data_IF_937056009875
#
_entry.id   IF_937056009875
#
_cell.length_a   1.000
_cell.length_b   1.000
_cell.length_c   1.000
_cell.angle_alpha   90.00
_cell.angle_beta   90.00
_cell.angle_gamma   90.00
#
_symmetry.space_group_name_H-M   'P 1'
#
loop_
_entity.id
_entity.type
_entity.pdbx_description
1 polymer ?
#
# COMPACT_ATOMS: atom_id res chain seq x y z
N UNK A 1 -39.96 -25.95 -32.55
CA UNK A 1 -40.22 -26.21 -30.87
C UNK A 1 -38.92 -26.75 -30.32
N UNK A 2 -38.76 -27.38 -30.41
CA UNK A 2 -37.33 -27.99 -30.13
C UNK A 2 -35.90 -28.14 -30.84
N UNK A 3 -36.01 -27.22 -32.02
CA UNK A 3 -35.00 -26.90 -32.78
C UNK A 3 -34.28 -25.62 -32.16
N UNK A 4 -34.70 -24.97 -31.28
CA UNK A 4 -34.24 -23.66 -30.48
C UNK A 4 -34.08 -24.16 -28.71
N UNK A 5 -34.06 -25.34 -28.59
CA UNK A 5 -33.75 -25.84 -27.20
C UNK A 5 -34.32 -24.63 -26.04
N UNK A 6 -36.02 -24.24 -26.34
CA UNK A 6 -36.32 -24.15 -25.68
C UNK A 6 -35.97 -22.58 -25.08
N UNK A 7 -35.76 -22.24 -25.52
CA UNK A 7 -34.77 -20.77 -25.30
C UNK A 7 -33.80 -20.27 -24.18
N UNK A 8 -34.15 -21.29 -23.10
CA UNK A 8 -33.78 -21.89 -21.99
C UNK A 8 -31.77 -21.69 -21.98
N UNK A 9 -31.21 -22.17 -23.28
CA UNK A 9 -29.53 -22.09 -23.65
C UNK A 9 -29.67 -20.72 -23.81
N UNK A 10 -30.12 -20.11 -24.90
CA UNK A 10 -29.60 -18.44 -25.22
C UNK A 10 -29.40 -17.21 -24.27
N UNK A 11 -30.97 -17.72 -23.03
CA UNK A 11 -30.97 -17.07 -22.08
C UNK A 11 -30.34 -17.24 -20.96
N UNK A 12 -29.30 -18.57 -21.02
CA UNK A 12 -28.44 -18.53 -19.87
C UNK A 12 -27.31 -18.05 -20.07
N UNK A 13 -26.67 -18.89 -21.10
CA UNK A 13 -25.41 -18.33 -21.84
C UNK A 13 -25.21 -16.91 -22.46
N UNK A 14 -26.17 -16.18 -22.53
CA UNK A 14 -26.30 -14.43 -23.17
C UNK A 14 -26.55 -13.55 -21.73
N UNK A 15 -27.42 -13.77 -20.50
CA UNK A 15 -27.67 -13.50 -19.71
C UNK A 15 -26.91 -13.74 -18.65
N UNK A 16 -27.39 -15.13 -17.83
CA UNK A 16 -26.56 -15.73 -16.98
C UNK A 16 -25.18 -15.39 -16.89
N UNK A 17 -24.44 -16.47 -18.07
CA UNK A 17 -23.13 -16.90 -17.51
C UNK A 17 -22.50 -15.14 -18.39
N UNK A 18 -22.72 -14.53 -18.74
CA UNK A 18 -22.15 -13.00 -19.40
C UNK A 18 -22.38 -12.27 -17.65
N UNK A 19 -23.06 -12.52 -17.63
CA UNK A 19 -23.31 -11.65 -16.54
C UNK A 19 -22.52 -11.97 -15.17
N UNK A 20 -22.59 -12.94 -14.70
CA UNK A 20 -21.80 -13.87 -14.17
C UNK A 20 -20.22 -13.67 -14.22
N UNK A 21 -19.57 -13.65 -15.57
CA UNK A 21 -18.43 -13.50 -15.91
C UNK A 21 -18.21 -12.15 -15.93
N UNK A 22 -18.50 -10.76 -15.92
CA UNK A 22 -18.95 -9.53 -15.75
C UNK A 22 -18.57 -8.99 -14.37
N UNK A 23 -19.53 -9.65 -13.54
CA UNK A 23 -19.29 -9.55 -12.33
C UNK A 23 -18.06 -10.46 -11.50
N UNK A 24 -17.78 -11.42 -11.86
CA UNK A 24 -16.75 -11.66 -11.18
C UNK A 24 -15.20 -10.97 -12.03
N UNK A 25 -15.18 -10.40 -12.99
CA UNK A 25 -14.41 -9.73 -13.35
C UNK A 25 -14.03 -8.50 -12.36
N UNK A 26 -15.15 -7.89 -12.14
CA UNK A 26 -15.45 -6.79 -11.76
C UNK A 26 -15.27 -6.30 -10.02
N UNK A 27 -14.96 -7.73 -9.70
CA UNK A 27 -15.30 -7.98 -7.96
C UNK A 27 -13.50 -8.22 -7.84
N UNK A 28 -13.35 -9.15 -8.80
CA UNK A 28 -11.25 -9.61 -8.77
C UNK A 28 -11.08 -8.45 -9.37
N UNK A 29 -11.09 -7.08 -10.78
CA UNK A 29 -9.92 -6.19 -10.54
C UNK A 29 -10.46 -4.87 -9.96
N UNK A 30 -11.88 -4.69 -9.01
CA UNK A 30 -12.11 -3.57 -8.96
C UNK A 30 -11.79 -4.06 -7.20
N UNK A 31 -12.16 -5.03 -6.48
CA UNK A 31 -11.92 -5.29 -5.13
C UNK A 31 -10.13 -6.32 -4.71
N UNK A 32 -9.76 -7.10 -5.80
CA UNK A 32 -8.81 -7.84 -5.29
C UNK A 32 -7.59 -6.96 -5.67
N UNK A 33 -7.52 -6.28 -6.92
CA UNK A 33 -6.22 -5.41 -7.76
C UNK A 33 -6.59 -4.23 -7.09
N UNK A 34 -7.34 -3.44 -7.39
CA UNK A 34 -7.42 -1.94 -6.55
C UNK A 34 -6.55 -2.13 -4.87
N UNK A 35 -7.42 -2.61 -4.06
CA UNK A 35 -7.71 -2.16 -2.57
C UNK A 35 -6.08 -3.17 -2.22
N UNK A 36 -5.55 -4.02 -2.80
CA UNK A 36 -4.30 -4.82 -2.49
C UNK A 36 -3.13 -3.89 -3.26
N UNK A 37 -2.92 -4.41 -4.53
CA UNK A 37 -2.22 -3.38 -5.39
C UNK A 37 -1.93 -2.04 -5.13
N UNK A 38 -3.51 -1.88 -4.99
CA UNK A 38 -3.19 0.08 -5.27
C UNK A 38 -3.48 0.81 -3.82
N UNK A 39 -4.22 -0.15 -2.84
CA UNK A 39 -4.12 0.80 -1.47
C UNK A 39 -3.05 0.08 -0.59
N UNK A 40 -2.80 -1.33 -0.48
CA UNK A 40 -1.90 -2.30 0.56
C UNK A 40 -0.21 -1.52 -0.15
N UNK A 41 0.23 -2.12 -1.09
CA UNK A 41 1.41 -2.59 -2.21
C UNK A 41 1.76 -0.94 -2.18
N UNK A 42 1.39 -0.06 -3.27
CA UNK A 42 1.31 0.93 -3.54
C UNK A 42 1.76 2.17 -2.57
N UNK A 43 0.28 1.96 -1.91
CA UNK A 43 0.26 2.62 -0.50
C UNK A 43 2.20 2.88 0.01
N UNK A 44 2.30 1.92 0.88
CA UNK A 44 3.08 1.07 1.92
C UNK A 44 4.64 2.07 0.44
N UNK A 45 4.73 1.44 0.03
CA UNK A 45 5.70 1.74 -1.09
C UNK A 45 6.04 3.29 -1.02
N UNK A 46 4.78 3.62 -1.51
CA UNK A 46 5.18 5.30 -1.45
C UNK A 46 5.28 6.03 -0.20
N UNK A 47 5.01 5.54 1.02
CA UNK A 47 5.57 6.08 2.55
C UNK A 47 6.58 5.63 2.45
N UNK A 48 7.46 4.53 2.45
CA UNK A 48 8.57 4.11 2.70
C UNK A 48 9.39 5.01 1.64
N UNK A 49 9.29 5.29 0.26
CA UNK A 49 9.80 6.12 -0.67
C UNK A 49 9.95 7.48 -0.03
N UNK A 50 8.95 7.93 0.01
CA UNK A 50 9.00 8.94 0.79
C UNK A 50 9.57 9.71 1.96
N UNK A 51 9.59 8.68 2.57
CA UNK A 51 10.52 8.90 4.25
C UNK A 51 12.02 8.62 4.15
N UNK A 52 12.26 7.78 2.78
CA UNK A 52 13.41 7.95 2.29
C UNK A 52 14.04 9.50 1.68
N UNK A 53 13.12 9.41 0.69
CA UNK A 53 13.63 10.58 0.44
C UNK A 53 14.03 11.90 1.19
N UNK A 54 12.98 11.85 1.90
CA UNK A 54 13.17 13.10 3.53
C UNK A 54 14.39 12.69 4.14
N UNK A 55 14.72 11.40 4.37
CA UNK A 55 15.93 10.97 5.56
C UNK A 55 17.16 11.38 4.88
N UNK A 56 17.34 11.18 2.96
CA UNK A 56 17.89 11.80 2.19
C UNK A 56 18.41 13.20 2.39
N UNK A 57 17.91 13.90 2.60
CA UNK A 57 17.90 15.57 2.72
C UNK A 57 18.32 15.99 4.21
N UNK A 58 18.19 15.33 4.97
CA UNK A 58 18.63 15.51 6.31
C UNK A 58 19.91 14.93 6.85
N UNK A 59 20.65 13.64 5.57
CA UNK A 59 22.17 13.85 5.02
C UNK A 59 22.63 14.70 4.36
N UNK A 60 22.86 16.27 4.59
CA UNK A 60 23.46 16.92 4.01
C UNK A 60 24.88 16.80 3.58
N UNK A 61 25.52 16.14 4.26
CA UNK A 61 27.23 15.86 3.75
C UNK A 61 27.73 16.58 4.52
N UNK A 62 27.89 17.87 5.24
CA UNK A 62 28.32 18.46 6.04
C UNK A 62 28.69 18.40 7.55
N UNK A 63 29.89 17.70 7.46
CA UNK A 63 30.64 17.70 8.97
C UNK A 63 29.82 18.60 10.32
N UNK A 64 29.93 19.60 10.11
CA UNK A 64 29.13 20.25 11.19
C UNK A 64 27.29 19.63 11.58
N UNK A 65 26.99 19.39 11.02
CA UNK A 65 25.70 18.73 11.31
C UNK A 65 25.72 17.27 12.09
N UNK A 66 26.66 16.67 11.43
CA UNK A 66 26.81 15.51 12.16
C UNK A 66 27.31 15.70 13.65
N UNK A 67 28.28 16.51 14.13
CA UNK A 67 29.04 16.73 14.98
C UNK A 67 28.00 17.53 16.14
N UNK A 68 27.04 19.01 15.59
CA UNK A 68 26.02 18.99 16.61
C UNK A 68 25.17 17.55 16.69
N UNK A 69 24.78 16.76 16.28
CA UNK A 69 23.38 15.43 16.28
C UNK A 69 24.51 15.15 17.32
N UNK A 70 25.47 14.92 17.29
CA UNK A 70 26.50 13.56 18.37
C UNK A 70 25.89 14.07 19.47
N UNK A 71 26.58 15.55 19.53
CA UNK A 71 26.16 16.20 21.22
C UNK A 71 25.02 16.33 21.64
N UNK A 72 24.13 16.37 20.52
CA UNK A 72 22.65 16.67 20.95
C UNK A 72 22.42 14.82 21.62
N UNK A 73 22.52 13.76 20.90
CA UNK A 73 22.18 12.73 21.12
C UNK A 73 22.89 12.41 22.35
N UNK A 74 24.30 12.53 22.67
CA UNK A 74 24.95 12.35 23.98
C UNK A 74 24.41 12.83 25.04
N UNK A 75 23.76 14.21 24.87
CA UNK A 75 23.29 14.99 26.02
C UNK A 75 21.46 14.26 26.29
N UNK A 76 20.77 13.65 24.94
CA UNK A 76 19.75 13.59 25.40
C UNK A 76 19.92 11.73 25.88
N UNK A 77 20.40 11.15 25.60
CA UNK A 77 20.73 10.13 26.13
C UNK A 77 21.06 10.16 27.67
N UNK A 78 22.16 11.10 27.86
CA UNK A 78 22.44 11.04 29.92
C UNK A 78 20.95 11.82 30.55
N UNK A 79 20.28 12.51 29.70
CA UNK A 79 19.10 12.99 30.56
C UNK A 79 17.86 12.06 31.03
N UNK A 80 18.04 11.49 29.39
CA UNK A 80 16.71 10.05 29.88
C UNK A 80 17.61 9.14 30.50
N UNK A 81 18.78 8.68 30.56
CA UNK A 81 19.21 7.78 31.67
C UNK A 81 19.26 8.41 33.05
N UNK A 82 19.06 9.63 33.49
CA UNK A 82 19.08 9.91 34.50
C UNK A 82 17.62 10.78 35.21
N UNK A 83 16.60 10.28 34.29
CA UNK A 83 15.16 10.62 34.32
C UNK A 83 14.79 8.84 34.86
N UNK A 84 14.76 8.33 34.21
CA UNK A 84 15.07 6.65 34.22
C UNK A 84 15.43 5.58 35.29
N UNK A 85 17.30 6.21 35.90
CA UNK A 85 17.54 5.46 36.79
C UNK A 85 17.02 6.65 38.06
N UNK A 86 15.79 7.20 38.51
CA UNK A 86 15.51 7.66 39.62
C UNK A 86 13.77 6.93 39.32
#
# INVERSE_FOLDING_TARGET
LLDNKYYMDWFNENVLARGARGLGIGLWKGGDQAIIDGGLVNGSARVVGWFSGVSRRLQTGYIYHYALAMIVGVFVLMTWFVLLGK
#
